data_IF_796252555223
#
_entry.id   IF_796252555223
#
_cell.length_a   1.000
_cell.length_b   1.000
_cell.length_c   1.000
_cell.angle_alpha   90.00
_cell.angle_beta   90.00
_cell.angle_gamma   90.00
#
_symmetry.space_group_name_H-M   'P 1'
#
loop_
_entity.id
_entity.type
_entity.pdbx_description
1 polymer ?
#
# COMPACT_ATOMS: atom_id res chain seq x y z
N UNK A 1 17.97 14.20 -10.89
CA UNK A 1 16.41 13.99 -10.36
C UNK A 1 15.67 14.82 -11.42
N UNK A 2 15.07 14.00 -12.35
CA UNK A 2 13.97 14.93 -13.57
C UNK A 2 12.99 15.85 -12.65
N UNK A 3 13.08 16.91 -12.77
CA UNK A 3 12.31 17.93 -12.54
C UNK A 3 11.09 18.35 -12.88
N UNK A 4 10.64 17.37 -14.19
CA UNK A 4 9.21 17.72 -14.86
C UNK A 4 8.72 16.49 -13.92
N UNK A 5 9.23 15.49 -13.61
CA UNK A 5 9.07 14.00 -13.43
C UNK A 5 8.38 14.54 -11.65
N UNK A 6 9.00 15.80 -11.10
CA UNK A 6 9.06 15.59 -9.31
C UNK A 6 7.69 16.80 -9.31
N UNK A 7 7.78 17.60 -10.69
CA UNK A 7 6.94 18.97 -10.41
C UNK A 7 5.33 17.83 -10.78
N UNK A 8 5.34 16.68 -11.90
CA UNK A 8 3.97 16.03 -11.68
C UNK A 8 3.38 14.77 -10.62
N UNK A 9 4.90 14.81 -10.05
CA UNK A 9 4.37 13.73 -8.67
C UNK A 9 3.95 14.81 -7.40
N UNK A 10 3.88 16.15 -7.29
CA UNK A 10 3.56 16.97 -6.88
C UNK A 10 2.04 16.97 -6.37
N UNK A 11 1.08 16.21 -7.25
CA UNK A 11 -0.56 16.32 -7.33
C UNK A 11 -0.27 14.62 -5.76
N UNK A 12 0.11 14.32 -5.64
CA UNK A 12 0.48 13.47 -4.23
C UNK A 12 0.29 14.03 -3.04
N UNK A 13 1.37 15.29 -2.99
CA UNK A 13 1.36 16.28 -1.66
C UNK A 13 0.24 17.54 -2.12
N UNK A 14 -0.84 17.57 -1.28
CA UNK A 14 -2.67 18.04 -1.43
C UNK A 14 -2.13 19.81 -0.63
N UNK A 15 -1.55 19.43 0.59
CA UNK A 15 -1.10 20.56 1.50
C UNK A 15 -0.32 21.64 1.11
N UNK A 16 0.28 21.58 0.56
CA UNK A 16 1.84 22.41 0.77
C UNK A 16 1.79 22.66 -1.19
N UNK A 17 2.61 23.81 -1.21
CA UNK A 17 2.60 24.47 -2.95
C UNK A 17 3.59 23.47 -3.61
N UNK A 18 3.01 23.29 -4.75
CA UNK A 18 4.23 22.41 -5.80
C UNK A 18 5.97 22.85 -5.86
N UNK A 19 5.76 24.06 -5.67
CA UNK A 19 7.45 24.70 -5.96
C UNK A 19 8.24 25.01 -4.73
N UNK A 20 7.30 25.17 -3.47
CA UNK A 20 7.38 25.40 -2.48
C UNK A 20 7.61 23.81 -1.84
N UNK A 21 6.98 22.69 -1.82
CA UNK A 21 7.60 21.63 -1.45
C UNK A 21 9.14 20.41 -1.88
N UNK A 22 8.95 21.37 -3.40
CA UNK A 22 10.08 20.36 -4.41
C UNK A 22 11.44 21.65 -4.01
N UNK A 23 11.56 22.23 -3.07
CA UNK A 23 12.61 23.31 -2.65
C UNK A 23 12.52 22.80 -1.37
N UNK A 24 11.87 22.59 -0.17
CA UNK A 24 12.27 22.37 0.75
C UNK A 24 12.05 20.67 1.23
N UNK A 25 11.64 20.21 0.29
CA UNK A 25 11.63 18.53 0.79
C UNK A 25 11.20 17.91 -0.59
N UNK A 26 12.12 17.59 -1.52
CA UNK A 26 12.17 16.68 -2.39
C UNK A 26 11.30 15.42 -2.50
N UNK A 27 12.09 14.86 -1.25
CA UNK A 27 11.85 13.03 -1.00
C UNK A 27 10.63 12.93 -0.45
N UNK A 28 10.13 13.82 0.03
CA UNK A 28 8.37 14.02 0.98
C UNK A 28 8.48 13.49 -1.12
N UNK A 29 8.18 14.38 -1.52
CA UNK A 29 7.10 13.99 -3.05
C UNK A 29 7.46 12.97 -3.44
N UNK A 30 8.49 12.39 -3.70
CA UNK A 30 8.59 10.80 -4.07
C UNK A 30 8.08 10.44 -3.08
N UNK A 31 8.52 10.18 -1.85
CA UNK A 31 7.38 9.25 -0.52
C UNK A 31 6.29 9.58 -1.08
N UNK A 32 5.68 10.58 -1.26
CA UNK A 32 4.26 10.95 -1.32
C UNK A 32 3.92 9.94 -2.66
N UNK A 33 4.36 10.20 -3.88
CA UNK A 33 4.00 9.53 -5.11
C UNK A 33 4.40 7.69 -5.02
N UNK A 34 5.15 7.31 -4.35
CA UNK A 34 5.67 6.18 -3.36
C UNK A 34 4.06 5.30 -2.81
N UNK A 35 4.00 5.83 -2.09
CA UNK A 35 2.72 5.54 -1.72
C UNK A 35 1.29 5.94 -2.28
N UNK A 36 0.86 7.01 -3.10
CA UNK A 36 -0.57 7.29 -3.24
C UNK A 36 0.22 6.83 -4.94
N UNK A 37 0.68 6.40 -5.70
CA UNK A 37 0.80 6.84 -7.18
C UNK A 37 0.58 4.96 -7.48
N UNK A 38 -0.85 5.26 -8.07
CA UNK A 38 -1.78 4.21 -8.20
C UNK A 38 -2.10 3.92 -9.41
N UNK A 39 -1.76 4.77 -10.48
CA UNK A 39 -2.17 3.97 -12.32
C UNK A 39 -0.97 3.72 -12.32
N UNK A 40 -1.04 3.17 -13.61
CA UNK A 40 0.01 1.99 -14.33
C UNK A 40 1.23 3.83 -14.81
N UNK A 41 0.72 4.71 -15.12
CA UNK A 41 1.19 5.74 -16.07
C UNK A 41 2.10 6.27 -15.05
N UNK A 42 1.42 6.79 -13.80
CA UNK A 42 1.83 7.46 -12.39
C UNK A 42 3.02 6.84 -11.84
N UNK A 43 3.27 5.37 -11.69
CA UNK A 43 3.72 4.25 -11.80
C UNK A 43 4.99 4.56 -12.18
N UNK A 44 4.90 4.38 -13.53
CA UNK A 44 6.15 4.01 -14.82
C UNK A 44 6.96 5.68 -14.62
N UNK A 45 5.64 6.71 -14.47
CA UNK A 45 6.30 8.08 -14.65
C UNK A 45 7.21 8.12 -12.83
N UNK A 46 7.03 8.11 -11.58
CA UNK A 46 7.63 7.77 -10.55
C UNK A 46 9.28 6.61 -11.05
N UNK A 47 9.34 5.93 -11.67
CA UNK A 47 10.15 5.09 -11.77
C UNK A 47 11.13 5.72 -12.75
N UNK A 48 10.64 6.46 -13.36
CA UNK A 48 11.90 7.46 -13.93
C UNK A 48 13.16 8.61 -13.26
N UNK A 49 12.25 8.22 -11.88
CA UNK A 49 13.47 9.08 -10.98
C UNK A 49 14.56 8.71 -10.71
N UNK A 50 14.34 7.37 -10.98
CA UNK A 50 15.24 6.47 -10.92
C UNK A 50 15.83 5.70 -8.96
N UNK A 51 16.51 4.47 -9.46
CA UNK A 51 16.80 3.49 -7.90
C UNK A 51 17.16 3.99 -7.08
N UNK A 52 18.28 4.85 -7.28
CA UNK A 52 18.89 5.84 -6.25
C UNK A 52 17.99 6.71 -5.63
N UNK A 53 17.41 8.05 -6.18
CA UNK A 53 16.20 8.45 -5.26
C UNK A 53 15.24 8.13 -4.86
N UNK A 54 14.99 6.77 -5.18
CA UNK A 54 13.78 6.00 -4.22
C UNK A 54 14.35 5.10 -2.98
N UNK A 55 15.57 4.91 -3.04
CA UNK A 55 16.46 4.11 -2.06
C UNK A 55 16.44 5.16 -1.00
N UNK A 56 16.84 6.21 -1.69
CA UNK A 56 17.61 7.93 -0.99
C UNK A 56 16.06 7.98 -0.09
N UNK A 57 14.97 8.02 -0.69
CA UNK A 57 13.57 8.07 -0.44
C UNK A 57 13.70 7.08 1.00
N UNK A 58 13.64 6.24 0.99
CA UNK A 58 13.28 4.96 1.93
C UNK A 58 13.91 5.19 3.25
N UNK A 59 15.36 5.39 3.03
CA UNK A 59 16.61 5.70 4.11
C UNK A 59 15.99 6.84 4.94
N UNK A 60 15.98 7.81 4.10
CA UNK A 60 15.69 9.19 4.94
C UNK A 60 13.81 9.51 5.51
N UNK A 61 13.35 8.04 5.11
CA UNK A 61 11.38 8.32 5.42
C UNK A 61 11.72 8.68 7.25
N UNK A 62 10.68 9.77 7.36
CA UNK A 62 10.14 10.00 8.36
C UNK A 62 8.70 9.06 8.89
N UNK A 63 8.23 9.31 9.91
CA UNK A 63 7.22 9.25 10.81
C UNK A 63 6.50 9.67 9.79
N UNK A 64 5.24 9.04 9.41
CA UNK A 64 4.03 9.33 8.58
C UNK A 64 4.10 9.19 7.39
N UNK A 65 5.72 9.31 6.52
CA UNK A 65 5.89 9.29 4.79
C UNK A 65 4.69 8.30 4.05
N UNK A 66 5.02 7.29 4.86
CA UNK A 66 4.81 5.84 4.10
C UNK A 66 3.75 5.07 5.03
N UNK A 67 3.27 4.05 4.29
CA UNK A 67 2.04 3.26 5.23
C UNK A 67 3.10 1.65 5.18
N UNK A 68 2.73 1.10 6.12
CA UNK A 68 2.97 -0.62 6.28
C UNK A 68 3.04 -0.91 5.03
N UNK A 69 2.27 -1.46 4.16
CA UNK A 69 2.06 -1.60 2.86
C UNK A 69 3.15 -1.64 2.12
N UNK A 70 2.70 -0.08 1.61
CA UNK A 70 4.21 0.50 0.51
C UNK A 70 5.23 0.71 1.47
N UNK A 71 5.79 1.00 2.75
CA UNK A 71 7.32 0.05 3.20
C UNK A 71 7.46 -0.93 2.97
N UNK A 72 6.72 -2.22 3.09
CA UNK A 72 7.14 -3.40 2.31
C UNK A 72 7.26 -3.72 1.56
N UNK A 73 6.37 -2.97 0.43
CA UNK A 73 6.63 -2.92 -1.31
C UNK A 73 7.33 -2.61 -1.63
N UNK A 74 7.89 -1.37 -1.28
CA UNK A 74 9.80 -0.20 -2.33
C UNK A 74 10.57 -1.31 -1.78
N UNK A 75 10.58 -2.37 -0.18
CA UNK A 75 11.76 -2.52 0.25
C UNK A 75 11.88 -3.42 -0.26
N UNK A 76 10.98 -4.60 -0.88
CA UNK A 76 11.25 -6.01 -1.87
C UNK A 76 11.39 -5.56 -3.13
N UNK A 77 10.68 -4.22 -3.84
CA UNK A 77 11.21 -3.90 -5.09
C UNK A 77 12.36 -3.38 -5.54
N UNK A 78 13.12 -2.92 -4.56
CA UNK A 78 14.07 -2.27 -4.71
C UNK A 78 15.76 -2.90 -3.71
N UNK A 79 15.35 -3.82 -2.79
CA UNK A 79 16.26 -4.54 -2.61
C UNK A 79 16.29 -6.47 -2.35
N UNK A 80 15.17 -6.44 -3.45
CA UNK A 80 15.06 -8.03 -3.82
C UNK A 80 14.09 -8.26 -2.42
N UNK A 81 13.42 -10.07 -2.41
CA UNK A 81 12.58 -11.01 -1.93
C UNK A 81 13.27 -11.08 -0.61
N UNK A 82 14.48 -11.46 -0.64
CA UNK A 82 15.81 -11.66 0.41
C UNK A 82 16.12 -10.27 1.27
N UNK A 83 15.43 -9.38 1.37
CA UNK A 83 16.10 -8.32 1.98
C UNK A 83 15.32 -8.68 3.88
N UNK A 84 16.38 -8.17 4.11
CA UNK A 84 15.22 -7.91 5.91
C UNK A 84 15.15 -6.15 5.80
N UNK A 85 13.49 -6.06 6.34
CA UNK A 85 12.62 -5.05 5.82
C UNK A 85 13.21 -4.23 7.35
N UNK A 86 13.57 -3.26 7.34
CA UNK A 86 14.29 -2.38 8.28
C UNK A 86 12.71 -1.78 9.61
N UNK A 87 12.35 -1.29 10.48
CA UNK A 87 11.76 -1.17 11.39
C UNK A 87 11.07 -0.03 10.55
N UNK A 88 9.73 0.18 10.82
CA UNK A 88 8.73 1.01 10.43
C UNK A 88 8.53 2.09 11.01
N UNK A 89 9.09 3.34 10.16
CA UNK A 89 9.63 4.43 11.58
C UNK A 89 8.41 5.25 12.02
N UNK A 90 8.98 5.28 13.83
CA UNK A 90 8.25 5.74 14.36
C UNK A 90 8.39 6.97 15.29
N UNK A 91 7.06 7.74 15.31
CA UNK A 91 7.60 9.25 16.05
C UNK A 91 8.27 8.82 16.79
N UNK A 92 9.84 9.51 17.20
CA UNK A 92 10.16 9.34 18.63
C UNK A 92 9.27 10.81 19.39
N UNK A 93 8.48 9.63 20.58
CA UNK A 93 7.59 10.51 21.80
C UNK A 93 9.39 11.28 22.41
N UNK A 94 9.55 11.97 22.33
CA UNK A 94 10.64 12.64 23.79
C UNK A 94 10.13 12.02 25.17
N UNK A 95 11.13 11.10 25.34
CA UNK A 95 11.13 10.49 26.73
C UNK A 95 11.53 11.95 27.52
N UNK A 96 9.95 11.96 28.22
CA UNK A 96 10.67 13.11 29.08
C UNK A 96 11.24 12.36 30.18
N UNK A 97 12.50 12.99 30.85
CA UNK A 97 13.57 12.89 31.50
C UNK A 97 12.83 12.72 33.07
N UNK A 98 12.40 11.87 33.47
CA UNK A 98 12.35 11.09 34.61
C UNK A 98 13.41 11.86 36.05
N UNK A 99 13.32 13.09 36.14
CA UNK A 99 14.13 13.17 37.22
C UNK A 99 13.09 15.08 38.03
N UNK A 100 12.64 14.11 38.76
CA UNK A 100 12.02 14.53 39.77
C UNK A 100 12.04 13.67 40.87
N UNK A 101 13.10 13.10 41.35
CA UNK A 101 12.44 13.15 43.32
C UNK A 101 12.15 14.43 43.55
N UNK A 102 10.53 14.09 44.32
CA UNK A 102 9.95 14.89 45.25
C UNK A 102 9.37 14.14 46.05
N UNK A 103 9.52 14.10 47.79
CA UNK A 103 8.97 13.57 48.64
C UNK A 103 6.97 13.49 48.52
N UNK A 104 6.44 12.75 49.62
CA UNK A 104 5.90 12.00 50.49
C UNK A 104 5.12 13.99 50.99
N UNK A 105 3.71 13.53 50.46
CA UNK A 105 2.85 14.01 51.92
C UNK A 105 1.75 12.85 51.39
N UNK A 106 1.32 12.51 52.33
CA UNK A 106 -0.37 11.57 52.50
C UNK A 106 -1.51 12.81 53.55
N UNK A 107 -2.11 13.21 53.21
CA UNK A 107 -3.59 13.30 53.77
C UNK A 107 -4.74 12.87 53.47
N UNK A 108 -5.93 12.09 53.87
CA UNK A 108 -7.39 11.35 53.71
C UNK A 108 -8.16 12.47 53.02
N UNK A 109 -9.08 12.52 52.74
CA UNK A 109 -10.42 12.66 52.57
C UNK A 109 -11.59 12.10 52.07
N UNK A 110 -12.31 10.77 52.42
CA UNK A 110 -13.78 10.86 52.04
C UNK A 110 -14.23 11.43 51.47
N UNK A 111 -14.99 11.62 50.00
CA UNK A 111 -16.54 11.76 49.61
C UNK A 111 -17.01 11.08 48.67
N UNK A 112 -18.01 10.55 48.61
CA UNK A 112 -18.56 9.55 47.89
C UNK A 112 -20.13 9.87 47.42
N UNK A 113 -20.44 10.42 46.25
CA UNK A 113 -21.57 10.79 45.64
C UNK A 113 -21.40 11.49 44.09
N UNK A 114 -21.73 10.82 43.22
CA UNK A 114 -23.04 9.95 43.27
C UNK A 114 -23.07 9.76 41.28
N UNK A 115 -23.68 8.50 41.02
CA UNK A 115 -25.17 8.36 39.78
C UNK A 115 -23.91 8.41 38.65
N UNK A 116 -24.35 7.77 37.34
CA UNK A 116 -25.55 6.80 37.22
C UNK A 116 -24.95 5.85 35.86
N UNK A 117 -25.15 4.50 35.12
CA UNK A 117 -24.90 3.99 34.24
C UNK A 117 -25.72 4.15 33.23
N UNK A 118 -25.16 4.89 31.99
CA UNK A 118 -25.67 4.53 31.15
C UNK A 118 -26.37 3.20 30.64
N UNK A 119 -27.48 2.53 31.14
CA UNK A 119 -28.63 1.53 30.66
C UNK A 119 -29.30 2.28 29.62
N UNK A 120 -28.81 2.21 28.29
CA UNK A 120 -29.94 2.50 26.95
C UNK A 120 -30.65 1.33 26.46
N UNK A 121 -31.78 1.26 26.96
CA UNK A 121 -33.14 0.56 26.54
C UNK A 121 -32.93 0.50 24.79
N UNK A 122 -33.46 -1.08 24.65
CA UNK A 122 -33.88 -1.48 23.52
C UNK A 122 -35.24 -0.84 22.76
N UNK A 123 -35.23 -0.57 21.81
CA UNK A 123 -36.50 0.18 20.87
C UNK A 123 -36.18 -1.43 19.70
N UNK A 124 -37.42 -2.16 20.07
CA UNK A 124 -37.42 -3.26 18.67
C UNK A 124 -38.17 -2.16 17.53
N UNK A 125 -37.26 -2.09 15.87
CA UNK A 125 -38.48 -2.54 14.85
C UNK A 125 -39.78 -1.41 14.46
N UNK A 126 -38.78 -0.45 12.89
CA UNK A 126 -39.91 -0.83 12.25
C UNK A 126 -39.34 -0.56 10.64
N UNK A 127 -39.91 -2.05 9.83
CA UNK A 127 -39.64 -1.79 8.33
C UNK A 127 -38.76 -1.49 7.53
N UNK A 128 -38.25 -2.40 6.64
CA UNK A 128 -37.61 -2.57 5.68
C UNK A 128 -38.31 -1.91 4.80
N UNK A 129 -37.22 -0.67 4.08
CA UNK A 129 -37.51 -0.35 2.59
C UNK A 129 -36.67 -1.37 1.69
N UNK A 130 -37.28 -1.78 0.60
CA UNK A 130 -37.07 -2.06 -0.59
C UNK A 130 -36.09 -1.56 -0.94
N UNK A 131 -34.79 -2.04 -1.02
CA UNK A 131 -33.98 -1.58 -1.84
C UNK A 131 -33.69 -2.50 -3.32
N UNK A 132 -33.76 -1.25 -4.32
CA UNK A 132 -33.90 -1.65 -5.28
C UNK A 132 -32.64 -2.25 -5.81
N UNK A 133 -32.00 -3.16 -5.90
CA UNK A 133 -31.04 -4.05 -6.03
C UNK A 133 -30.78 -3.76 -7.81
N UNK A 134 -30.56 -2.39 -8.33
CA UNK A 134 -29.97 -2.45 -10.01
C UNK A 134 -28.51 -2.70 -9.44
N UNK A 135 -27.92 -3.53 -8.96
CA UNK A 135 -26.61 -3.93 -9.09
C UNK A 135 -26.36 -5.38 -9.81
N UNK A 136 -26.03 -5.20 -11.14
CA UNK A 136 -26.17 -5.75 -12.13
C UNK A 136 -24.93 -6.54 -12.20
N UNK A 137 -25.35 -7.49 -10.89
CA UNK A 137 -23.85 -8.74 -10.82
C UNK A 137 -24.08 -9.52 -12.12
N UNK A 138 -23.21 -9.57 -12.93
CA UNK A 138 -23.03 -9.76 -14.30
C UNK A 138 -23.05 -11.83 -13.61
N UNK A 139 -23.89 -12.44 -14.03
CA UNK A 139 -24.07 -14.19 -13.38
C UNK A 139 -22.59 -14.59 -14.38
N UNK A 140 -21.94 -14.84 -13.51
CA UNK A 140 -20.92 -15.45 -13.67
C UNK A 140 -20.95 -16.79 -14.09
N UNK A 141 -21.71 -17.29 -14.65
CA UNK A 141 -21.82 -18.47 -15.71
C UNK A 141 -20.63 -18.48 -16.48
N UNK A 142 -19.78 -19.86 -16.15
CA UNK A 142 -18.35 -20.10 -16.56
C UNK A 142 -17.54 -19.60 -15.62
N UNK A 143 -16.97 -19.81 -14.57
CA UNK A 143 -15.72 -19.05 -13.62
C UNK A 143 -14.48 -19.41 -14.32
N UNK A 144 -13.94 -18.53 -15.18
CA UNK A 144 -12.94 -18.75 -15.80
C UNK A 144 -11.62 -18.83 -14.64
N UNK A 145 -10.53 -19.30 -14.74
CA UNK A 145 -9.70 -18.68 -13.72
C UNK A 145 -9.14 -17.46 -13.36
N UNK A 146 -8.92 -16.77 -14.33
CA UNK A 146 -8.80 -15.83 -14.88
C UNK A 146 -10.00 -14.52 -13.97
N UNK A 147 -10.96 -14.73 -14.32
CA UNK A 147 -12.06 -14.13 -13.38
C UNK A 147 -12.11 -14.11 -11.90
N UNK A 148 -11.90 -15.73 -11.67
CA UNK A 148 -12.05 -15.95 -10.18
C UNK A 148 -10.39 -15.33 -9.41
N UNK A 149 -9.25 -15.06 -10.24
CA UNK A 149 -8.44 -14.72 -9.98
C UNK A 149 -8.47 -12.88 -9.57
N UNK A 150 -8.82 -12.44 -10.73
CA UNK A 150 -9.52 -10.78 -10.68
C UNK A 150 -10.02 -10.51 -9.52
N UNK A 151 -11.02 -11.14 -9.43
CA UNK A 151 -12.58 -11.06 -8.11
C UNK A 151 -11.56 -11.19 -6.80
N UNK A 152 -10.49 -12.41 -6.61
CA UNK A 152 -9.83 -11.77 -5.24
C UNK A 152 -8.53 -10.99 -5.01
N UNK A 153 -7.94 -10.77 -6.37
CA UNK A 153 -7.51 -9.45 -6.26
C UNK A 153 -8.09 -8.30 -5.75
N UNK A 154 -9.41 -8.09 -6.58
CA UNK A 154 -10.53 -7.30 -6.42
C UNK A 154 -11.01 -7.10 -4.41
N UNK A 155 -10.90 -8.54 -4.08
CA UNK A 155 -11.53 -8.49 -2.54
C UNK A 155 -10.37 -8.12 -1.57
N UNK A 156 -8.96 -8.34 -1.90
CA UNK A 156 -8.35 -7.64 -0.95
C UNK A 156 -8.49 -6.26 -1.19
N UNK A 157 -8.53 -5.57 -1.85
CA UNK A 157 -8.65 -4.05 -1.83
C UNK A 157 -9.57 -3.70 -0.52
N UNK A 158 -10.50 -4.37 0.02
CA UNK A 158 -11.51 -3.88 0.92
C UNK A 158 -10.57 -4.64 2.14
N UNK A 159 -10.56 -5.96 2.22
CA UNK A 159 -10.18 -6.31 3.70
C UNK A 159 -8.88 -7.57 3.33
N UNK A 160 -7.56 -7.52 4.52
CA UNK A 160 -6.80 -8.74 4.42
C UNK A 160 -7.56 -9.61 5.47
N UNK A 161 -8.05 -10.21 4.27
CA UNK A 161 -8.81 -12.00 4.83
C UNK A 161 -7.53 -12.85 4.48
N UNK A 162 -7.22 -13.92 5.27
CA UNK A 162 -6.11 -15.15 4.77
C UNK A 162 -6.77 -16.15 3.71
N UNK A 163 -7.98 -15.88 3.63
CA UNK A 163 -8.75 -17.15 2.59
C UNK A 163 -8.85 -16.56 1.22
N UNK A 164 -8.86 -15.19 1.09
CA UNK A 164 -8.29 -14.61 -0.13
C UNK A 164 -7.02 -14.46 -0.82
N UNK A 165 -5.73 -14.23 0.13
CA UNK A 165 -4.68 -14.74 0.21
C UNK A 165 -4.00 -16.16 -0.34
N UNK A 166 -4.61 -17.03 0.26
CA UNK A 166 -4.34 -18.42 -0.28
C UNK A 166 -4.86 -18.58 -1.63
N UNK A 167 -6.26 -18.51 -1.40
CA UNK A 167 -7.19 -18.38 -2.78
C UNK A 167 -6.12 -17.95 -4.06
N UNK A 168 -5.93 -16.71 -4.03
CA UNK A 168 -4.60 -16.29 -4.66
C UNK A 168 -3.18 -17.00 -4.71
N UNK A 169 -2.63 -17.24 -3.89
CA UNK A 169 -1.25 -18.01 -4.04
C UNK A 169 -2.01 -19.41 -4.72
N UNK A 170 -2.72 -19.88 -4.14
CA UNK A 170 -3.53 -21.56 -4.85
C UNK A 170 -3.48 -21.49 -6.38
N UNK A 171 -4.05 -20.27 -7.12
CA UNK A 171 -4.09 -20.07 -8.32
C UNK A 171 -3.50 -20.28 -8.80
N UNK A 172 -2.29 -19.04 -7.97
CA UNK A 172 -0.79 -19.03 -9.10
C UNK A 172 -0.09 -19.94 -9.06
N UNK A 173 -0.21 -20.85 -8.00
CA UNK A 173 0.57 -22.16 -8.00
C UNK A 173 0.54 -23.43 -8.57
N UNK A 174 -1.18 -23.46 -9.39
CA UNK A 174 -1.45 -24.56 -9.72
C UNK A 174 -1.89 -24.40 -10.86
N UNK A 175 -2.37 -23.30 -11.35
CA UNK A 175 -2.68 -23.14 -12.78
C UNK A 175 -1.95 -22.70 -13.54
N UNK A 176 -2.11 -22.05 -15.40
CA UNK A 176 -1.35 -21.40 -15.78
C UNK A 176 -1.49 -20.00 -15.75
N UNK A 177 -2.50 -19.10 -14.71
CA UNK A 177 -2.90 -17.99 -14.06
C UNK A 177 -1.44 -17.02 -13.77
N UNK A 178 -1.17 -16.26 -14.28
CA UNK A 178 -0.38 -15.16 -13.66
C UNK A 178 -0.89 -13.90 -13.07
N UNK A 179 0.22 -13.33 -12.10
CA UNK A 179 -0.58 -12.11 -11.55
C UNK A 179 -0.73 -10.92 -12.08
N UNK A 180 0.21 -10.89 -13.64
CA UNK A 180 -0.25 -9.77 -14.43
C UNK A 180 -1.27 -9.96 -14.84
N UNK A 181 -1.84 -10.52 -15.58
CA UNK A 181 -3.10 -11.32 -15.96
C UNK A 181 -3.69 -10.96 -15.20
N UNK A 182 -3.65 -11.39 -13.68
CA UNK A 182 -4.73 -10.67 -13.23
C UNK A 182 -5.08 -9.57 -12.97
N UNK A 183 -4.28 -8.80 -12.63
CA UNK A 183 -4.37 -7.17 -12.96
C UNK A 183 -4.71 -6.69 -14.03
N UNK A 184 -4.53 -7.45 -15.33
CA UNK A 184 -5.16 -6.93 -16.20
C UNK A 184 -6.75 -7.03 -16.50
N UNK A 185 -7.19 -8.08 -16.57
CA UNK A 185 -8.68 -8.58 -15.48
C UNK A 185 -9.28 -7.94 -14.83
N UNK A 186 -8.74 -7.51 -13.60
CA UNK A 186 -9.01 -6.56 -12.61
C UNK A 186 -9.40 -4.76 -13.48
N UNK A 187 -8.53 -4.46 -14.10
CA UNK A 187 -8.66 -3.15 -14.99
C UNK A 187 -9.99 -3.53 -15.88
N UNK A 188 -10.26 -4.71 -16.69
CA UNK A 188 -10.97 -5.20 -17.54
C UNK A 188 -12.51 -5.35 -17.36
N UNK A 189 -12.08 -6.12 -15.87
CA UNK A 189 -13.75 -6.34 -15.46
C UNK A 189 -14.37 -5.16 -14.35
N UNK A 190 -13.23 -4.53 -13.53
CA UNK A 190 -13.72 -3.40 -12.55
C UNK A 190 -13.63 -1.70 -13.09
N UNK A 191 -12.95 -1.93 -14.72
CA UNK A 191 -12.49 -0.06 -14.97
C UNK A 191 -10.96 0.08 -14.91
N UNK A 192 -10.35 1.21 -16.15
CA UNK A 192 -9.41 0.84 -16.00
C UNK A 192 -8.67 1.81 -15.01
N UNK A 193 -8.99 2.73 -14.34
CA UNK A 193 -8.98 3.38 -13.30
C UNK A 193 -8.76 2.74 -11.92
N UNK A 194 -8.78 1.40 -11.98
CA UNK A 194 -8.82 0.36 -10.35
C UNK A 194 -7.57 0.39 -9.98
N UNK A 195 -7.28 0.48 -8.81
CA UNK A 195 -6.26 0.27 -8.10
C UNK A 195 -5.15 -0.48 -8.05
N UNK A 196 -4.43 -0.91 -9.22
CA UNK A 196 -3.69 -2.28 -9.27
C UNK A 196 -2.62 -2.16 -8.74
N UNK A 197 -2.04 -1.00 -8.01
CA UNK A 197 -0.51 -0.95 -7.45
C UNK A 197 -0.46 -1.16 -6.00
N UNK A 198 -2.04 -0.63 -5.70
CA UNK A 198 -2.63 -0.82 -4.36
C UNK A 198 -2.88 -2.28 -4.12
N UNK A 199 -2.83 -3.23 -5.08
CA UNK A 199 -3.04 -5.06 -4.89
C UNK A 199 -1.95 -5.16 -4.40
N UNK A 200 -0.81 -4.61 -5.06
CA UNK A 200 0.64 -5.27 -5.34
C UNK A 200 1.47 -4.72 -3.87
N UNK A 201 0.85 -4.07 -3.65
CA UNK A 201 1.64 -3.15 -2.05
C UNK A 201 0.50 -3.93 -0.95
N UNK A 202 -0.36 -4.31 -1.08
CA UNK A 202 -0.78 -5.32 -0.16
C UNK A 202 -0.64 -6.70 -0.08
N UNK A 203 -0.33 -7.28 -1.25
CA UNK A 203 0.26 -8.55 -1.82
C UNK A 203 1.86 -8.16 -0.84
N UNK A 204 1.81 -7.59 -0.93
CA UNK A 204 3.82 -7.24 0.05
C UNK A 204 3.56 -7.17 1.47
N UNK A 205 2.32 -7.35 2.23
CA UNK A 205 2.10 -7.31 3.55
C UNK A 205 1.47 -7.93 4.11
N UNK A 206 1.97 -8.54 5.41
CA UNK A 206 1.30 -9.83 5.78
C UNK A 206 1.36 -9.68 6.99
N UNK A 207 1.27 -8.23 8.10
CA UNK A 207 0.58 -8.72 8.98
C UNK A 207 -0.70 -7.94 9.00
N UNK A 208 -0.94 -7.76 8.60
CA UNK A 208 -2.81 -7.06 7.95
C UNK A 208 -3.41 -8.25 8.55
N UNK A 209 -5.05 -7.86 9.08
CA UNK A 209 -6.05 -8.64 9.52
C UNK A 209 -5.63 -10.20 9.99
N UNK A 210 -5.99 -10.84 9.21
CA UNK A 210 -5.39 -12.39 9.83
C UNK A 210 -4.52 -13.25 9.42
N UNK A 211 -3.91 -12.16 8.12
CA UNK A 211 -2.67 -12.80 7.50
C UNK A 211 -1.83 -13.50 8.19
N UNK A 212 -1.63 -13.47 9.47
CA UNK A 212 -0.44 -14.29 10.22
C UNK A 212 -0.50 -15.78 10.00
N UNK A 213 -2.09 -16.50 9.69
CA UNK A 213 -2.39 -17.31 9.27
C UNK A 213 -1.85 -18.28 7.94
N UNK A 214 -1.03 -17.09 7.26
CA UNK A 214 -0.79 -18.04 5.79
C UNK A 214 0.47 -18.57 5.96
N UNK A 215 0.69 -19.61 5.25
CA UNK A 215 1.97 -20.25 5.26
C UNK A 215 3.51 -19.44 4.85
N UNK A 216 4.28 -19.74 5.17
CA UNK A 216 5.52 -19.07 4.43
C UNK A 216 5.56 -19.26 3.25
N UNK A 217 5.57 -20.64 2.97
CA UNK A 217 5.73 -20.88 1.10
C UNK A 217 4.27 -20.50 0.15
N UNK A 218 3.36 -20.05 0.94
CA UNK A 218 2.22 -19.02 0.13
C UNK A 218 2.74 -17.90 0.43
N UNK A 219 3.71 -17.25 1.36
CA UNK A 219 3.82 -15.59 1.16
C UNK A 219 5.00 -15.66 0.03
N UNK A 220 5.81 -16.24 0.04
CA UNK A 220 7.26 -16.39 -0.85
C UNK A 220 6.80 -16.79 -2.52
N UNK A 221 5.00 -17.31 -2.65
CA UNK A 221 4.32 -17.61 -4.10
C UNK A 221 3.90 -15.82 -4.50
N UNK A 222 3.19 -15.55 -3.18
CA UNK A 222 3.06 -13.97 -3.35
C UNK A 222 4.04 -12.92 -4.22
N UNK A 223 5.15 -12.66 -3.34
CA UNK A 223 6.30 -11.90 -3.56
C UNK A 223 6.82 -12.47 -4.69
N UNK A 224 6.92 -13.47 -5.35
CA UNK A 224 7.58 -13.95 -6.27
C UNK A 224 6.72 -13.67 -7.72
N UNK A 225 5.34 -13.88 -7.16
CA UNK A 225 4.99 -13.40 -8.23
C UNK A 225 4.55 -11.78 -8.66
N UNK A 226 4.88 -11.06 -7.82
CA UNK A 226 4.80 -9.23 -7.46
C UNK A 226 6.32 -9.15 -8.33
N UNK A 227 7.41 -9.81 -7.90
CA UNK A 227 8.29 -9.50 -8.55
C UNK A 227 8.21 -9.73 -9.68
N UNK A 228 7.66 -10.99 -10.79
CA UNK A 228 7.71 -11.33 -12.11
C UNK A 228 7.08 -10.30 -12.98
N UNK A 229 6.21 -9.05 -12.11
CA UNK A 229 5.49 -8.39 -12.66
C UNK A 229 6.43 -6.93 -12.67
N UNK A 230 8.04 -7.03 -12.19
CA UNK A 230 8.66 -5.83 -12.26
C UNK A 230 8.79 -5.13 -13.89
N UNK A 231 9.25 -6.22 -14.55
CA UNK A 231 9.55 -5.67 -16.21
C UNK A 231 8.52 -5.17 -17.15
N UNK A 232 7.43 -5.23 -16.62
CA UNK A 232 6.04 -4.62 -17.12
C UNK A 232 5.77 -2.89 -16.88
N UNK A 233 6.22 -3.15 -15.63
CA UNK A 233 6.44 -1.28 -14.78
C UNK A 233 7.74 -0.49 -15.22
N UNK A 234 9.09 -1.12 -15.24
CA UNK A 234 9.78 -0.47 -15.72
C UNK A 234 9.90 0.36 -16.87
N UNK A 235 10.37 1.63 -17.02
CA UNK A 235 10.30 2.58 -18.30
C UNK A 235 11.29 1.82 -19.67
N UNK A 236 10.34 1.93 -20.69
CA UNK A 236 11.44 1.72 -21.75
C UNK A 236 12.59 2.33 -22.06
N UNK A 237 14.02 1.77 -21.35
CA UNK A 237 15.24 2.29 -21.19
C UNK A 237 15.17 2.86 -23.20
N UNK A 238 15.62 3.93 -23.07
CA UNK A 238 15.70 4.18 -24.83
C UNK A 238 17.02 3.72 -24.49
N UNK A 239 17.19 2.43 -25.66
CA UNK A 239 18.71 2.00 -25.97
C UNK A 239 19.15 3.01 -26.66
N UNK A 240 20.35 3.60 -26.29
CA UNK A 240 21.30 3.90 -27.01
C UNK A 240 20.75 5.37 -28.38
N UNK A 241 21.04 6.74 -27.39
CA UNK A 241 21.24 7.83 -27.91
C UNK A 241 22.83 8.14 -27.21
N UNK A 242 23.62 7.73 -27.79
CA UNK A 242 24.93 8.09 -27.71
C UNK A 242 25.82 6.98 -29.48
N UNK A 243 25.36 7.28 -30.39
CA UNK A 243 26.00 7.73 -31.24
C UNK A 243 26.35 8.99 -31.65
N UNK A 244 27.46 9.88 -32.03
CA UNK A 244 28.02 10.95 -31.90
C UNK A 244 28.51 11.37 -30.86
N UNK A 245 29.41 11.71 -30.34
CA UNK A 245 30.72 12.28 -30.14
C UNK A 245 31.82 12.06 -29.87
N UNK A 246 32.77 11.63 -30.40
CA UNK A 246 34.22 11.82 -30.16
C UNK A 246 34.66 12.90 -31.01
N UNK A 247 35.18 13.85 -30.08
CA UNK A 247 35.97 15.35 -30.85
C UNK A 247 37.49 14.16 -30.82
N UNK A 248 37.78 14.40 -32.23
CA UNK A 248 39.33 14.46 -32.39
C UNK A 248 39.85 15.71 -32.42
#
# INVERSE_FOLDING_TARGET
MNQETLKYLTRYVWWEKPDEIIKKNPLRVIASAMRYANSVDSYKKLLEIGEYALKETLSKAQAGWFDKPSWHYWHYILYGLKTKIPPFPKRGFLQDSKDSKDSKDSKDSKDSSANSPFSGRLGSAKSAGEISSNDSVPMIADADIHTLLATKLKAICYEANYKDYLDIANILKHTSANLLEGLENVSKIFGEDYPLIQILKRLAFFEDGDLYKLQQDDKIILLQAIEATKPYFQPKTQENANCLNKPQ
#
